data_IF_720135993251
#
_entry.id   IF_720135993251
#
_cell.length_a   1.000
_cell.length_b   1.000
_cell.length_c   1.000
_cell.angle_alpha   90.00
_cell.angle_beta   90.00
_cell.angle_gamma   90.00
#
_symmetry.space_group_name_H-M   'P 1'
#
loop_
_entity.id
_entity.type
_entity.pdbx_description
1 polymer ?
#
# COMPACT_ATOMS: atom_id res chain seq x y z
N UNK A 1 21.61 5.34 16.33
CA UNK A 1 21.84 7.47 16.67
C UNK A 1 20.92 8.10 16.25
N UNK A 2 20.75 9.57 15.61
CA UNK A 2 20.17 9.86 15.62
C UNK A 2 19.67 10.44 14.09
N UNK A 3 21.10 10.07 12.93
CA UNK A 3 20.26 9.80 11.87
C UNK A 3 19.82 8.56 11.61
N UNK A 4 19.93 7.35 12.04
CA UNK A 4 19.45 6.04 12.08
C UNK A 4 17.93 6.23 12.42
N UNK A 5 17.74 6.67 13.24
CA UNK A 5 15.91 7.60 13.77
C UNK A 5 15.79 8.42 12.56
N UNK A 6 16.38 9.41 12.37
CA UNK A 6 15.78 10.35 11.25
C UNK A 6 15.14 9.53 9.75
N UNK A 7 16.38 8.40 9.75
CA UNK A 7 15.99 7.31 8.31
C UNK A 7 14.96 6.22 8.45
N UNK A 8 14.47 6.31 9.84
CA UNK A 8 13.74 5.22 10.30
C UNK A 8 12.45 5.76 9.44
N UNK A 9 12.27 7.45 10.47
CA UNK A 9 10.99 7.96 10.28
C UNK A 9 10.57 8.31 8.61
N UNK A 10 11.73 8.75 7.82
CA UNK A 10 11.56 9.11 6.67
C UNK A 10 12.15 8.18 5.76
N UNK A 11 11.68 6.67 6.23
CA UNK A 11 12.27 5.35 5.61
C UNK A 11 11.00 4.82 5.23
N UNK A 12 11.01 3.48 4.26
CA UNK A 12 10.21 3.32 3.60
C UNK A 12 8.89 2.15 4.78
N UNK A 13 10.20 1.68 5.84
CA UNK A 13 9.72 0.95 6.90
C UNK A 13 9.88 1.20 8.19
N UNK A 14 8.96 0.98 9.03
CA UNK A 14 10.01 1.51 10.75
C UNK A 14 9.18 -0.02 11.41
N UNK A 15 10.06 -0.60 12.34
CA UNK A 15 9.76 -1.71 13.04
C UNK A 15 9.76 -1.18 14.35
N UNK A 16 8.97 -1.30 15.50
CA UNK A 16 8.54 -1.40 16.84
C UNK A 16 7.86 -2.02 17.31
N UNK A 17 9.00 -2.88 17.88
CA UNK A 17 8.86 -4.33 18.10
C UNK A 17 8.22 -5.11 17.87
N UNK A 18 7.23 -5.52 17.78
CA UNK A 18 6.64 -6.72 17.13
C UNK A 18 5.87 -6.30 15.87
N UNK A 19 5.50 -4.88 15.83
CA UNK A 19 4.97 -4.35 14.60
C UNK A 19 6.43 -3.37 13.71
N UNK A 20 5.71 -3.87 12.08
CA UNK A 20 6.05 -3.20 11.50
C UNK A 20 5.03 -2.18 10.31
N UNK A 21 6.00 -0.77 10.55
CA UNK A 21 4.47 0.31 9.97
C UNK A 21 5.54 0.28 8.17
N UNK A 22 4.78 0.46 7.16
CA UNK A 22 4.83 0.43 5.91
C UNK A 22 4.70 2.01 5.02
N UNK A 23 5.36 2.98 5.00
CA UNK A 23 5.03 3.99 4.90
C UNK A 23 4.54 4.02 3.17
N UNK A 24 3.65 5.11 3.10
CA UNK A 24 2.49 5.37 2.05
C UNK A 24 3.57 4.78 0.54
N UNK A 25 2.91 3.47 0.18
CA UNK A 25 3.41 3.04 -1.34
C UNK A 25 2.76 3.37 -2.20
N UNK A 26 3.40 4.55 -3.63
CA UNK A 26 2.12 4.91 -4.46
C UNK A 26 2.16 3.76 -5.42
N UNK A 27 1.69 4.55 -6.78
CA UNK A 27 1.48 3.70 -7.94
C UNK A 27 2.19 3.06 -8.76
N UNK A 28 3.31 2.59 -8.94
CA UNK A 28 4.19 1.86 -10.04
C UNK A 28 4.36 1.13 -10.69
N UNK A 29 4.29 1.14 -11.68
CA UNK A 29 4.31 0.32 -13.06
C UNK A 29 5.41 -0.92 -12.99
N UNK A 30 5.82 -2.06 -13.27
CA UNK A 30 6.44 -3.24 -13.24
C UNK A 30 7.47 -2.91 -14.32
N UNK A 31 7.59 -1.43 -14.73
CA UNK A 31 9.01 -1.02 -15.72
C UNK A 31 9.23 0.04 -14.67
N UNK A 32 9.00 0.86 -13.54
CA UNK A 32 9.15 1.89 -12.55
C UNK A 32 9.08 2.99 -13.24
N UNK A 33 7.91 2.87 -13.78
CA UNK A 33 6.99 4.35 -14.19
C UNK A 33 5.90 4.60 -13.53
N UNK A 34 5.53 5.93 -13.11
CA UNK A 34 4.54 6.36 -12.12
C UNK A 34 3.32 5.57 -13.12
N UNK A 35 2.15 5.35 -12.39
CA UNK A 35 0.41 5.34 -12.83
C UNK A 35 -0.01 6.50 -12.23
N UNK A 36 -0.16 7.24 -13.23
CA UNK A 36 -0.88 8.90 -12.54
C UNK A 36 -2.00 9.30 -13.35
N UNK A 37 -2.95 9.38 -12.66
CA UNK A 37 -4.20 10.26 -13.14
C UNK A 37 -5.58 10.31 -12.43
N UNK A 38 -6.35 10.96 -12.34
CA UNK A 38 -7.39 10.73 -11.78
C UNK A 38 -8.87 9.62 -11.97
N UNK A 39 -8.71 8.64 -11.12
CA UNK A 39 -9.92 7.97 -11.00
C UNK A 39 -11.36 8.65 -11.30
N UNK A 40 -11.52 8.24 -12.28
CA UNK A 40 -12.78 8.82 -12.79
C UNK A 40 -13.28 9.50 -14.19
N UNK A 41 -11.95 10.34 -14.33
CA UNK A 41 -11.68 11.30 -15.18
C UNK A 41 -10.44 11.14 -16.45
N UNK A 42 -9.83 10.18 -15.85
CA UNK A 42 -8.37 9.87 -16.66
C UNK A 42 -7.81 8.52 -16.74
N UNK A 43 -8.51 7.67 -15.95
CA UNK A 43 -8.37 5.92 -15.80
C UNK A 43 -10.11 5.30 -15.30
N UNK A 44 -9.83 4.41 -15.62
CA UNK A 44 -10.93 3.61 -14.72
C UNK A 44 -10.65 3.27 -13.60
N UNK A 45 -11.71 2.45 -13.11
CA UNK A 45 -11.73 1.57 -11.58
C UNK A 45 -10.97 0.49 -11.89
N UNK A 46 -11.07 0.13 -12.96
CA UNK A 46 -10.52 -1.55 -13.01
C UNK A 46 -8.83 -1.07 -13.74
N UNK A 47 -8.00 -0.09 -14.11
CA UNK A 47 -7.10 0.47 -14.31
C UNK A 47 -6.19 0.84 -12.93
N UNK A 48 -7.63 1.35 -12.09
CA UNK A 48 -6.94 1.79 -11.00
C UNK A 48 -6.93 0.50 -9.68
N UNK A 49 -8.00 -0.62 -9.71
CA UNK A 49 -7.44 -1.65 -9.70
C UNK A 49 -6.08 -1.78 -9.36
N UNK A 50 -5.68 -2.16 -11.01
CA UNK A 50 -4.52 -2.49 -10.44
C UNK A 50 -3.03 -1.93 -10.18
N UNK A 51 -3.46 -0.56 -10.29
CA UNK A 51 -2.57 0.64 -9.37
C UNK A 51 -2.52 0.28 -8.34
N UNK A 52 -3.44 -0.17 -7.29
CA UNK A 52 -3.34 -0.69 -5.91
C UNK A 52 -2.94 -1.98 -5.76
N UNK A 53 -3.00 -3.00 -6.56
CA UNK A 53 -1.90 -3.69 -6.80
C UNK A 53 -0.82 -3.78 -6.65
N UNK A 54 -0.51 -2.83 -7.68
CA UNK A 54 1.06 -2.52 -7.84
C UNK A 54 1.77 -1.80 -6.59
N UNK A 55 0.52 -1.51 -5.67
CA UNK A 55 1.19 -0.62 -4.35
C UNK A 55 1.06 -1.54 -3.56
N UNK A 56 0.33 -2.77 -3.39
CA UNK A 56 0.32 -3.39 -2.52
C UNK A 56 1.32 -4.87 -2.66
N UNK A 57 1.98 -5.27 -3.69
CA UNK A 57 3.06 -5.51 -4.53
C UNK A 57 4.59 -4.95 -3.65
N UNK A 58 4.48 -3.42 -3.76
CA UNK A 58 5.26 -2.52 -3.04
C UNK A 58 5.34 -2.95 -1.85
N UNK A 59 4.58 -2.81 -0.92
CA UNK A 59 4.12 -3.20 -0.04
C UNK A 59 4.71 -4.77 0.63
N UNK A 60 4.82 -5.80 0.23
CA UNK A 60 5.00 -6.87 0.03
C UNK A 60 6.51 -6.91 0.28
N UNK A 61 6.99 -6.11 -1.08
CA UNK A 61 8.73 -5.75 -1.00
C UNK A 61 8.83 -5.25 0.16
N UNK A 62 8.86 -4.37 0.87
CA UNK A 62 9.28 -3.93 2.20
C UNK A 62 9.23 -5.02 3.29
N UNK A 63 7.63 -5.68 3.37
CA UNK A 63 7.58 -6.97 4.30
C UNK A 63 8.70 -7.70 4.27
N UNK A 64 9.04 -8.17 3.00
CA UNK A 64 9.89 -9.26 2.81
C UNK A 64 11.44 -8.83 3.33
N UNK A 65 11.44 -7.80 3.07
CA UNK A 65 12.90 -6.89 3.28
C UNK A 65 13.02 -6.58 4.69
N UNK A 66 11.99 -6.51 5.37
CA UNK A 66 11.91 -6.19 6.82
C UNK A 66 12.46 -7.40 7.68
N UNK A 67 11.85 -8.81 6.96
CA UNK A 67 11.77 -9.82 7.04
C UNK A 67 13.28 -10.71 7.31
N UNK A 68 14.27 -10.37 6.40
CA UNK A 68 15.28 -10.53 5.79
C UNK A 68 15.03 -11.79 4.67
N UNK A 69 14.08 -11.80 3.82
CA UNK A 69 13.64 -12.57 2.59
C UNK A 69 12.61 -13.67 3.03
N UNK A 70 12.46 -13.67 4.29
CA UNK A 70 11.41 -14.44 4.74
C UNK A 70 9.97 -14.25 5.16
N UNK A 71 8.74 -14.53 4.59
CA UNK A 71 7.72 -13.69 4.82
C UNK A 71 7.10 -14.62 5.75
N UNK A 72 7.69 -16.21 6.12
CA UNK A 72 6.88 -16.74 7.20
C UNK A 72 7.17 -15.93 8.70
N UNK A 73 8.02 -15.06 8.92
CA UNK A 73 7.92 -14.36 9.96
C UNK A 73 6.77 -13.34 10.04
N UNK A 74 5.70 -13.08 8.89
CA UNK A 74 4.53 -12.41 9.03
C UNK A 74 3.63 -13.32 10.04
N UNK A 75 3.21 -12.37 10.99
CA UNK A 75 2.05 -12.96 12.19
C UNK A 75 0.56 -12.76 11.42
N UNK A 76 0.66 -11.35 11.17
CA UNK A 76 -0.87 -10.96 10.28
C UNK A 76 -0.60 -9.89 9.72
N UNK A 77 -1.12 -9.27 8.91
CA UNK A 77 -1.49 -8.09 8.23
C UNK A 77 -2.58 -7.56 9.37
N UNK A 78 -2.55 -6.14 9.81
CA UNK A 78 -3.55 -5.36 10.60
C UNK A 78 -3.88 -4.58 10.13
N UNK A 79 -3.50 -3.57 9.24
CA UNK A 79 -4.18 -2.96 8.67
C UNK A 79 -3.67 -2.22 7.58
N UNK A 80 -4.78 -1.59 6.31
CA UNK A 80 -4.01 -1.11 5.16
C UNK A 80 -4.96 0.26 4.96
N UNK A 81 -4.30 1.42 4.95
CA UNK A 81 -4.95 2.15 4.71
C UNK A 81 -4.84 3.24 2.73
N UNK A 82 -5.95 3.09 2.24
CA UNK A 82 -6.10 3.38 0.83
C UNK A 82 -6.50 4.73 0.63
N UNK A 83 -5.28 5.79 -0.41
CA UNK A 83 -5.82 6.84 -1.02
C UNK A 83 -6.19 6.79 -2.71
N UNK A 84 -6.88 7.06 -2.47
CA UNK A 84 -7.23 6.90 -4.73
C UNK A 84 -7.14 8.70 -4.70
N UNK A 85 -6.91 8.90 -5.87
CA UNK A 85 -6.76 10.44 -6.06
C UNK A 85 -7.79 9.97 -7.27
N UNK A 86 -9.36 10.76 -7.22
CA UNK A 86 -10.43 10.72 -7.69
C UNK A 86 -11.09 11.83 -7.62
N UNK A 87 -11.88 12.08 -8.49
CA UNK A 87 -12.70 12.85 -8.66
C UNK A 87 -13.79 12.92 -7.86
N UNK A 88 -14.22 14.18 -6.98
CA UNK A 88 -15.46 14.15 -6.24
C UNK A 88 -16.58 13.69 -6.38
N UNK A 89 -16.93 13.02 -7.77
CA UNK A 89 -18.29 12.40 -7.82
C UNK A 89 -17.87 11.12 -7.47
N UNK A 90 -16.04 10.66 -7.30
CA UNK A 90 -16.22 9.18 -7.49
C UNK A 90 -16.47 8.20 -6.16
N UNK A 91 -17.36 7.01 -5.92
CA UNK A 91 -17.96 6.82 -4.72
C UNK A 91 -16.50 5.12 -4.77
N UNK A 92 -16.26 4.71 -5.64
CA UNK A 92 -15.83 3.30 -5.32
C UNK A 92 -14.64 2.90 -5.53
N UNK A 93 -14.24 3.83 -4.47
CA UNK A 93 -12.96 3.89 -3.75
C UNK A 93 -12.19 2.65 -2.92
N UNK A 94 -13.41 1.67 -2.22
CA UNK A 94 -13.29 0.42 -1.68
C UNK A 94 -12.56 -0.86 -2.74
N UNK A 95 -13.60 -0.47 -4.27
CA UNK A 95 -13.22 -1.19 -5.26
C UNK A 95 -11.67 -0.98 -5.83
N UNK A 96 -11.50 -0.17 -5.77
CA UNK A 96 -9.64 0.64 -5.92
C UNK A 96 -8.87 -0.36 -5.18
N UNK A 97 -9.48 -0.40 -4.17
CA UNK A 97 -7.99 -0.72 -2.64
C UNK A 97 -8.26 -1.88 -2.95
N UNK A 98 -9.45 -2.83 -3.35
CA UNK A 98 -9.25 -4.21 -3.57
C UNK A 98 -8.31 -4.78 -4.04
N UNK A 99 -7.74 -3.96 -5.34
CA UNK A 99 -6.33 -4.26 -5.31
C UNK A 99 -5.28 -4.94 -4.58
N UNK A 100 -5.03 -3.77 -4.22
CA UNK A 100 -4.27 -4.46 -2.71
C UNK A 100 -4.39 -4.88 -1.57
N UNK A 101 -5.90 -4.92 -0.80
CA UNK A 101 -6.44 -6.27 -0.13
C UNK A 101 -6.21 -7.67 -0.99
N UNK A 102 -6.83 -7.75 -1.79
CA UNK A 102 -6.69 -9.36 -2.93
C UNK A 102 -5.62 -9.61 -2.87
N UNK A 103 -4.41 -9.00 -3.05
CA UNK A 103 -3.06 -9.28 -3.51
C UNK A 103 -2.62 -9.51 -1.93
N UNK A 104 -2.98 -8.71 -0.73
CA UNK A 104 -2.26 -9.06 0.32
C UNK A 104 -3.00 -10.16 0.97
N UNK A 105 -3.88 -10.70 0.81
CA UNK A 105 -4.92 -11.80 1.19
C UNK A 105 -4.23 -13.44 0.37
N UNK A 106 -4.41 -13.11 -0.73
CA UNK A 106 -3.87 -14.30 -1.90
C UNK A 106 -2.29 -14.91 -1.20
N UNK A 107 -1.41 -13.77 -0.82
CA UNK A 107 -0.22 -13.88 0.08
C UNK A 107 -0.03 -14.56 1.21
N UNK A 108 -0.96 -13.98 1.88
CA UNK A 108 -0.84 -14.53 3.30
C UNK A 108 -1.63 -15.67 3.80
N UNK A 109 -2.68 -15.24 2.69
CA UNK A 109 -4.32 -16.12 3.33
C UNK A 109 -4.38 -15.14 5.02
N UNK A 110 -5.09 -16.19 5.46
CA UNK A 110 -5.62 -16.08 6.99
C UNK A 110 -4.86 -14.54 7.77
N UNK A 111 -3.68 -14.72 7.41
CA UNK A 111 -2.71 -13.53 8.21
C UNK A 111 -2.69 -12.72 7.25
N UNK A 112 -3.19 -12.29 6.16
CA UNK A 112 -3.63 -11.38 5.44
C UNK A 112 -4.56 -10.65 5.96
N UNK A 113 -5.89 -11.08 6.27
CA UNK A 113 -6.85 -10.50 6.86
C UNK A 113 -6.46 -9.60 7.17
N UNK A 114 -7.37 -8.15 7.35
CA UNK A 114 -7.30 -6.73 8.16
C UNK A 114 -8.16 -6.14 7.65
N UNK A 115 -8.08 -4.95 8.87
CA UNK A 115 -8.81 -3.80 8.26
C UNK A 115 -8.34 -2.79 7.91
N UNK A 116 -9.65 -1.73 7.60
CA UNK A 116 -9.22 -1.27 6.07
C UNK A 116 -10.09 0.11 6.26
N UNK A 117 -9.19 1.14 5.61
CA UNK A 117 -9.86 2.83 5.03
C UNK A 117 -9.37 2.71 3.90
N UNK A 118 -10.40 2.93 2.77
CA UNK A 118 -10.78 3.50 1.59
C UNK A 118 -11.37 4.58 1.03
N UNK A 119 -10.41 6.04 1.11
CA UNK A 119 -10.38 7.08 0.98
C UNK A 119 -10.05 7.63 -0.77
N UNK A 120 -11.18 8.98 -0.54
CA UNK A 120 -10.54 9.81 -1.67
C UNK A 120 -9.44 10.31 -1.37
N UNK A 121 -8.26 11.25 -1.62
CA UNK A 121 -7.47 12.50 -2.08
C UNK A 121 -8.07 12.92 -3.07
N UNK A 122 -7.84 14.36 -2.97
CA UNK A 122 -8.19 15.37 -3.86
C UNK A 122 -6.54 15.31 -4.84
N UNK A 123 -5.44 15.42 -4.42
CA UNK A 123 -4.56 14.82 -5.10
C UNK A 123 -3.54 14.15 -4.26
N UNK A 124 -2.51 13.26 -5.07
CA UNK A 124 -1.49 12.77 -4.36
C UNK A 124 -0.25 12.87 -5.07
N UNK A 125 0.85 12.35 -4.31
CA UNK A 125 1.94 12.76 -4.65
C UNK A 125 2.48 12.51 -6.32
N UNK A 126 3.02 13.24 -6.46
CA UNK A 126 3.79 12.93 -7.98
C UNK A 126 2.60 12.76 -9.16
N UNK A 127 1.17 13.00 -9.05
CA UNK A 127 0.06 13.25 -9.86
C UNK A 127 -0.23 11.36 -9.64
N UNK A 128 0.37 10.55 -8.61
CA UNK A 128 0.03 9.08 -8.73
C UNK A 128 -1.82 8.72 -8.26
N UNK A 129 -1.92 7.66 -8.83
CA UNK A 129 -3.33 7.67 -8.94
C UNK A 129 -4.10 7.03 -7.83
N UNK A 130 -3.26 5.73 -7.39
CA UNK A 130 -3.30 4.79 -5.61
C UNK A 130 -2.40 5.40 -5.17
N UNK A 131 -2.43 5.32 -3.49
CA UNK A 131 -1.27 5.02 -2.75
C UNK A 131 -1.91 4.53 -1.40
N UNK A 132 -0.83 3.52 -1.28
CA UNK A 132 -1.02 2.52 0.35
C UNK A 132 -0.57 2.61 1.26
N UNK A 133 -0.62 2.79 2.34
CA UNK A 133 0.46 1.96 3.86
C UNK A 133 -0.58 0.92 4.27
N UNK A 134 0.51 0.59 4.77
CA UNK A 134 0.43 -0.56 5.98
C UNK A 134 0.76 -1.21 7.32
N UNK A 135 0.01 -2.04 8.14
CA UNK A 135 0.82 -1.97 9.14
C UNK A 135 0.98 -3.85 9.61
N UNK A 136 1.65 -4.41 9.84
CA UNK A 136 1.59 -6.13 9.94
C UNK A 136 2.28 -6.43 11.45
N UNK A 137 1.92 -7.43 11.78
CA UNK A 137 2.77 -7.85 13.19
C UNK A 137 3.30 -8.77 12.89
N UNK A 138 4.31 -9.07 12.82
CA UNK A 138 5.83 -9.95 13.02
C UNK A 138 5.85 -10.63 14.15
N UNK A 139 6.47 -12.39 13.75
CA UNK A 139 6.25 -13.34 15.12
C UNK A 139 7.31 -12.80 15.70
#
# INVERSE_FOLDING_TARGET
TAYEISACLVGSEMCIRDRLYISGQISISSSGELIKGKVGKDISTDEAYNAAKRCGLSIVSQVKKACEGDLSKVKSCIKLTGFVNSTDDFIDQPKVINGASDLITSIFGEAGMHTRAAVSSNSLPLGVAVEVDAIFELK
#
